data_IF_467297014944
#
_entry.id   IF_467297014944
#
_cell.length_a   1.000
_cell.length_b   1.000
_cell.length_c   1.000
_cell.angle_alpha   90.00
_cell.angle_beta   90.00
_cell.angle_gamma   90.00
#
_symmetry.space_group_name_H-M   'P 1'
#
loop_
_entity.id
_entity.type
_entity.pdbx_description
1 polymer ?
#
# COMPACT_ATOMS: atom_id res chain seq x y z
N UNK A 1 22.16 32.49 7.98
CA UNK A 1 20.52 33.53 7.92
C UNK A 1 20.05 32.55 8.74
N UNK A 2 19.85 33.17 10.26
CA UNK A 2 19.14 31.93 11.12
C UNK A 2 17.29 32.19 11.16
N UNK A 3 17.20 31.15 10.78
CA UNK A 3 15.21 30.73 10.53
C UNK A 3 15.20 31.52 11.70
N UNK A 4 13.96 32.76 11.67
CA UNK A 4 13.20 33.05 12.45
C UNK A 4 11.77 32.19 12.83
N UNK A 5 11.87 32.18 14.56
CA UNK A 5 10.92 31.06 15.40
C UNK A 5 9.78 30.80 14.74
N UNK A 6 8.97 31.97 14.30
CA UNK A 6 8.06 31.56 13.18
C UNK A 6 8.05 30.91 12.18
N UNK A 7 8.81 30.98 11.54
CA UNK A 7 9.01 30.27 10.35
C UNK A 7 9.25 29.05 10.20
N UNK A 8 9.91 28.09 11.30
CA UNK A 8 10.37 26.90 11.82
C UNK A 8 8.87 26.63 12.45
N UNK A 9 7.97 27.18 12.94
CA UNK A 9 7.00 26.49 13.72
C UNK A 9 6.31 26.62 12.31
N UNK A 10 6.40 27.17 11.25
CA UNK A 10 5.26 27.01 9.96
C UNK A 10 5.34 25.90 9.43
N UNK A 11 6.70 25.57 9.12
CA UNK A 11 7.41 24.40 8.43
C UNK A 11 6.70 23.21 9.12
N UNK A 12 6.84 22.98 10.59
CA UNK A 12 6.26 21.68 11.54
C UNK A 12 4.89 21.83 11.33
N UNK A 13 4.12 23.39 11.25
CA UNK A 13 2.56 22.88 10.86
C UNK A 13 2.60 22.37 9.53
N UNK A 14 3.21 22.72 8.48
CA UNK A 14 2.95 22.26 7.34
C UNK A 14 3.62 21.05 6.93
N UNK A 15 4.21 20.08 7.66
CA UNK A 15 4.58 18.56 7.89
C UNK A 15 3.64 18.32 8.88
N UNK A 16 3.00 18.87 9.93
CA UNK A 16 1.91 18.18 10.82
C UNK A 16 0.97 18.28 9.62
N UNK A 17 0.30 18.73 8.53
CA UNK A 17 -1.14 18.38 8.03
C UNK A 17 -0.24 17.89 6.74
N UNK A 18 0.73 17.13 6.28
CA UNK A 18 1.21 16.21 5.32
C UNK A 18 0.68 15.27 6.30
N UNK A 19 1.08 15.26 7.76
CA UNK A 19 1.17 13.89 7.99
C UNK A 19 -0.43 13.11 8.90
N UNK A 20 -1.20 14.34 8.78
CA UNK A 20 -2.15 13.74 9.02
C UNK A 20 -3.20 13.43 7.79
N UNK A 21 -2.61 14.29 6.89
CA UNK A 21 -3.32 13.79 5.31
C UNK A 21 -2.89 12.45 4.88
N UNK A 22 -1.23 12.05 5.38
CA UNK A 22 -1.19 10.36 4.98
C UNK A 22 -1.72 9.55 5.88
N UNK A 23 -2.01 10.07 7.32
CA UNK A 23 -2.45 9.02 8.15
C UNK A 23 -3.71 8.66 8.08
N UNK A 24 -4.91 9.91 7.59
CA UNK A 24 -6.25 9.51 7.13
C UNK A 24 -5.93 8.29 5.72
N UNK A 25 -5.40 8.65 4.58
CA UNK A 25 -5.15 7.84 3.61
C UNK A 25 -5.11 6.39 3.88
N UNK A 26 -4.08 6.58 5.06
CA UNK A 26 -3.43 4.88 5.25
C UNK A 26 -4.64 4.48 5.87
N UNK A 27 -5.34 4.86 6.59
CA UNK A 27 -6.34 4.72 7.47
C UNK A 27 -7.85 4.34 6.53
N UNK A 28 -7.82 5.20 5.77
CA UNK A 28 -8.79 4.59 4.57
C UNK A 28 -8.20 3.51 3.38
N UNK A 29 -6.68 3.50 3.50
CA UNK A 29 -6.15 2.29 3.05
C UNK A 29 -7.36 0.75 3.28
N UNK A 30 -7.52 0.85 4.56
CA UNK A 30 -8.52 -0.37 5.17
C UNK A 30 -9.45 -0.68 3.62
N UNK A 31 -9.92 0.21 3.15
CA UNK A 31 -10.99 0.23 2.17
C UNK A 31 -10.40 -0.60 0.65
N UNK A 32 -8.53 -0.28 0.48
CA UNK A 32 -8.17 -1.01 -0.17
C UNK A 32 -8.23 -2.67 0.47
N UNK A 33 -7.64 -2.67 1.34
CA UNK A 33 -7.71 -4.01 1.96
C UNK A 33 -8.80 -4.61 2.05
N UNK A 34 -9.94 -4.20 2.12
CA UNK A 34 -11.36 -5.41 1.54
C UNK A 34 -11.50 -5.50 -0.22
N UNK A 35 -10.72 -4.29 -0.95
CA UNK A 35 -10.26 -5.04 -2.43
C UNK A 35 -9.60 -5.96 -2.78
N UNK A 36 -8.02 -5.57 -1.90
CA UNK A 36 -6.85 -6.83 -2.14
C UNK A 36 -7.21 -8.20 -1.27
N UNK A 37 -8.10 -7.98 -0.66
CA UNK A 37 -8.65 -9.78 0.32
C UNK A 37 -8.51 -10.66 -0.84
N UNK A 38 -9.38 -10.81 -1.80
CA UNK A 38 -9.82 -11.76 -2.94
C UNK A 38 -8.11 -11.92 -3.28
N UNK A 39 -7.13 -10.99 -4.16
CA UNK A 39 -6.24 -11.22 -4.42
C UNK A 39 -4.99 -12.17 -2.95
N UNK A 40 -5.80 -12.14 -1.85
CA UNK A 40 -4.98 -12.80 -0.70
C UNK A 40 -4.62 -14.54 -1.26
N UNK A 41 -6.13 -15.42 -1.62
CA UNK A 41 -5.46 -16.57 -2.08
C UNK A 41 -4.46 -16.86 -3.15
N UNK A 42 -3.99 -15.78 -4.09
CA UNK A 42 -3.10 -16.23 -4.64
C UNK A 42 -1.77 -16.25 -4.66
N UNK A 43 -1.32 -15.38 -3.52
CA UNK A 43 -0.37 -15.13 -2.50
C UNK A 43 -0.23 -16.09 -1.18
N UNK A 44 1.18 -16.09 -0.70
CA UNK A 44 0.80 -16.58 1.07
C UNK A 44 0.48 -15.45 1.99
N UNK A 45 -0.22 -16.20 2.68
CA UNK A 45 -1.10 -14.92 3.58
C UNK A 45 0.29 -13.59 4.00
N UNK A 46 1.23 -14.65 4.26
CA UNK A 46 2.38 -13.31 4.63
C UNK A 46 2.71 -12.11 4.17
N UNK A 47 2.45 -12.24 2.63
CA UNK A 47 2.93 -10.72 1.56
C UNK A 47 2.10 -10.37 1.62
N UNK A 48 0.79 -10.14 1.23
CA UNK A 48 -0.51 -9.33 1.81
C UNK A 48 -0.75 -8.88 2.75
N UNK A 49 -1.15 -9.68 4.09
CA UNK A 49 -2.06 -9.65 5.31
C UNK A 49 -0.99 -8.70 6.35
N UNK A 50 0.16 -8.97 6.03
CA UNK A 50 1.64 -8.43 6.91
C UNK A 50 1.49 -6.62 6.34
N UNK A 51 1.93 -6.66 5.00
CA UNK A 51 2.16 -5.37 4.64
C UNK A 51 0.84 -3.95 5.24
N UNK A 52 -0.28 -5.24 4.35
CA UNK A 52 -1.73 -4.37 5.06
C UNK A 52 -1.66 -3.92 6.51
N UNK A 53 -1.75 -4.64 7.47
CA UNK A 53 -1.68 -4.64 8.75
C UNK A 53 -0.57 -3.35 9.53
N UNK A 54 0.59 -3.47 8.90
CA UNK A 54 1.80 -2.16 8.72
C UNK A 54 0.94 -0.56 8.83
N UNK A 55 0.66 -1.08 7.15
CA UNK A 55 -0.37 0.04 6.51
C UNK A 55 -1.27 1.10 7.58
N UNK A 56 -2.10 0.32 8.38
CA UNK A 56 -3.27 0.50 9.22
C UNK A 56 -2.46 1.40 10.86
N UNK A 57 -1.10 0.40 11.08
CA UNK A 57 -0.42 0.76 12.38
C UNK A 57 0.12 1.56 11.84
N UNK A 58 1.04 1.94 10.77
CA UNK A 58 1.73 3.60 10.71
C UNK A 58 1.08 4.38 9.79
N UNK A 59 -0.67 4.48 9.58
CA UNK A 59 -1.40 5.63 9.23
C UNK A 59 -1.76 5.86 10.67
N UNK A 60 -2.03 4.83 11.57
CA UNK A 60 -2.70 5.31 13.50
C UNK A 60 -1.70 5.72 13.69
N UNK A 61 -0.25 5.61 13.74
CA UNK A 61 0.97 6.52 14.81
C UNK A 61 1.35 7.93 14.06
N UNK A 62 0.98 7.62 12.37
CA UNK A 62 1.52 8.99 11.42
C UNK A 62 0.19 10.40 11.82
N UNK A 63 -0.97 10.13 12.30
CA UNK A 63 -2.34 10.54 12.71
C UNK A 63 -1.97 10.77 14.31
N UNK A 64 -1.70 10.32 14.89
CA UNK A 64 -1.11 10.48 16.30
C UNK A 64 0.17 11.66 16.17
N UNK A 65 0.80 11.48 15.77
CA UNK A 65 2.19 12.39 15.34
C UNK A 65 1.93 13.74 14.91
N UNK A 66 0.95 13.43 13.39
CA UNK A 66 0.46 15.12 13.42
C UNK A 66 0.07 15.49 13.78
N UNK A 67 -1.04 15.07 14.88
CA UNK A 67 -1.95 15.80 15.96
C UNK A 67 -1.31 16.38 17.20
N UNK A 68 -0.32 15.83 17.46
CA UNK A 68 1.07 16.30 18.59
C UNK A 68 1.58 17.30 17.82
N UNK A 69 2.12 17.19 16.89
CA UNK A 69 2.71 18.00 15.95
C UNK A 69 2.42 19.73 15.77
N UNK A 70 1.18 19.48 15.50
CA UNK A 70 0.04 20.56 15.53
C UNK A 70 -0.13 21.68 16.48
N UNK A 71 -0.48 20.47 17.56
CA UNK A 71 -0.18 21.28 19.07
C UNK A 71 0.82 21.76 20.00
N UNK A 72 1.94 21.33 19.24
CA UNK A 72 3.09 22.02 19.84
C UNK A 72 3.75 22.91 19.20
N UNK A 73 3.39 23.30 18.04
CA UNK A 73 4.03 24.12 17.11
C UNK A 73 4.59 25.71 17.69
N UNK A 74 3.25 25.90 18.18
CA UNK A 74 3.20 27.32 18.80
C UNK A 74 2.97 27.14 20.31
N UNK A 75 3.89 26.43 20.79
CA UNK A 75 3.88 26.45 22.45
C UNK A 75 5.52 26.35 22.41
N UNK A 76 5.51 27.05 23.87
CA UNK A 76 7.13 27.27 24.46
C UNK A 76 7.99 25.48 24.24
N UNK A 77 9.25 25.22 24.36
CA UNK A 77 9.75 23.94 24.22
C UNK A 77 8.44 22.90 25.70
N UNK A 78 8.54 22.23 26.05
CA UNK A 78 7.58 21.36 26.98
C UNK A 78 7.42 20.02 26.66
N UNK A 79 7.01 19.22 27.54
CA UNK A 79 7.08 17.27 27.26
C UNK A 79 6.77 17.37 26.10
N UNK A 80 5.41 18.18 25.33
CA UNK A 80 5.07 17.28 24.65
C UNK A 80 5.94 17.49 22.67
N UNK A 81 7.01 18.85 23.29
CA UNK A 81 7.90 18.12 22.15
C UNK A 81 8.66 17.28 22.11
N UNK A 82 9.34 16.21 23.27
CA UNK A 82 9.61 15.36 23.86
C UNK A 82 9.14 14.16 22.91
N UNK A 83 7.53 14.28 23.39
CA UNK A 83 6.88 13.60 22.89
C UNK A 83 6.88 13.09 21.21
N UNK A 84 6.85 14.19 20.67
CA UNK A 84 6.62 14.39 19.51
C UNK A 84 7.48 13.79 19.05
N UNK A 85 9.14 14.22 18.98
CA UNK A 85 10.47 13.17 18.47
C UNK A 85 9.99 12.10 18.80
N UNK A 86 9.59 11.29 20.13
CA UNK A 86 9.80 10.15 20.38
C UNK A 86 9.11 9.39 19.36
N UNK A 87 7.48 9.63 19.12
CA UNK A 87 6.77 9.38 17.77
C UNK A 87 7.53 9.96 17.06
N UNK A 88 8.59 10.41 16.19
CA UNK A 88 8.88 10.07 15.07
C UNK A 88 10.02 9.17 14.77
N UNK A 89 10.60 9.12 15.75
CA UNK A 89 11.20 7.78 16.17
C UNK A 89 10.60 6.26 15.46
N UNK A 90 9.39 6.26 16.68
CA UNK A 90 9.01 5.12 16.03
C UNK A 90 8.47 5.06 14.86
N UNK A 91 7.78 6.19 13.91
CA UNK A 91 7.40 6.03 12.38
C UNK A 91 8.55 6.00 11.43
N UNK A 92 9.90 6.34 11.58
CA UNK A 92 10.70 6.36 10.99
C UNK A 92 11.48 4.71 10.76
N UNK A 93 11.27 4.25 11.88
CA UNK A 93 11.92 2.74 12.26
C UNK A 93 10.48 1.80 11.89
N UNK A 94 9.69 2.36 11.53
CA UNK A 94 8.21 1.22 11.23
C UNK A 94 8.44 1.77 9.50
N UNK A 95 8.77 2.72 9.21
CA UNK A 95 8.58 3.02 7.65
C UNK A 95 9.93 2.70 6.87
N UNK A 96 10.91 2.66 8.01
CA UNK A 96 12.09 1.98 7.33
C UNK A 96 12.13 0.35 7.22
N UNK A 97 11.65 -0.14 8.34
CA UNK A 97 11.35 -1.64 8.26
C UNK A 97 10.18 -2.14 7.24
N UNK A 98 9.43 -1.05 6.73
CA UNK A 98 7.98 -1.66 5.74
C UNK A 98 9.08 -1.43 4.30
N UNK A 99 9.54 -0.38 4.25
CA UNK A 99 10.47 -0.45 2.96
C UNK A 99 11.60 -1.80 2.63
N UNK A 100 12.37 -1.69 3.72
CA UNK A 100 13.65 -3.13 3.65
C UNK A 100 12.34 -4.21 3.33
N UNK A 101 11.73 -4.66 3.80
CA UNK A 101 10.92 -6.04 3.66
C UNK A 101 9.95 -5.89 2.40
N UNK A 102 9.45 -4.42 1.97
CA UNK A 102 9.14 -4.61 0.12
C UNK A 102 10.05 -4.55 -1.18
N UNK A 103 11.51 -4.09 -0.26
CA UNK A 103 12.92 -4.60 -0.90
C UNK A 103 12.92 -5.99 -1.03
N UNK A 104 12.96 -7.15 0.06
CA UNK A 104 13.28 -8.34 0.01
C UNK A 104 12.34 -9.26 -0.71
N UNK A 105 11.11 -8.45 -0.74
CA UNK A 105 9.73 -9.25 -1.27
C UNK A 105 9.63 -8.97 -2.92
N UNK A 106 10.22 -7.93 -3.49
CA UNK A 106 10.45 -7.91 -4.67
C UNK A 106 11.16 -9.08 -5.40
N UNK A 107 12.31 -9.18 -4.89
CA UNK A 107 13.12 -10.08 -5.33
C UNK A 107 12.87 -11.87 -4.94
N UNK A 108 11.57 -11.95 -4.26
CA UNK A 108 10.95 -13.35 -4.26
C UNK A 108 9.81 -13.31 -4.79
N UNK A 109 8.96 -12.37 -5.56
CA UNK A 109 7.78 -12.29 -6.02
C UNK A 109 8.06 -13.15 -7.76
N UNK A 110 8.70 -13.77 -8.26
CA UNK A 110 8.93 -14.93 -9.11
C UNK A 110 8.48 -16.12 -8.62
N UNK A 111 9.49 -16.50 -7.48
CA UNK A 111 9.08 -18.05 -6.99
C UNK A 111 7.76 -18.21 -6.07
N UNK A 112 6.83 -16.90 -5.55
CA UNK A 112 5.82 -16.81 -4.92
C UNK A 112 4.00 -16.52 -5.70
N UNK A 113 4.60 -16.25 -7.17
CA UNK A 113 2.88 -16.78 -7.56
C UNK A 113 2.93 -17.97 -8.33
N UNK A 114 3.45 -18.89 -7.70
CA UNK A 114 3.52 -20.26 -8.25
C UNK A 114 2.14 -21.17 -7.79
N UNK A 115 1.86 -20.83 -6.66
CA UNK A 115 0.15 -20.84 -5.85
C UNK A 115 -0.92 -20.62 -7.15
N UNK A 116 -0.22 -19.72 -8.18
CA UNK A 116 -1.56 -19.01 -8.76
C UNK A 116 -2.02 -20.03 -9.28
N UNK A 117 -1.16 -21.42 -10.39
CA UNK A 117 -1.68 -22.22 -11.06
C UNK A 117 -2.60 -23.08 -10.14
N UNK A 118 -2.34 -22.99 -8.97
CA UNK A 118 -3.18 -24.13 -7.93
C UNK A 118 -4.65 -23.29 -7.80
N UNK A 119 -4.54 -21.87 -7.73
CA UNK A 119 -6.11 -21.60 -7.54
C UNK A 119 -6.94 -21.31 -9.11
N UNK A 120 -6.45 -21.37 -9.96
CA UNK A 120 -6.65 -21.55 -11.99
C UNK A 120 -7.39 -23.45 -11.31
N UNK A 121 -6.40 -24.32 -11.08
CA UNK A 121 -7.00 -25.88 -10.83
C UNK A 121 -8.21 -26.41 -10.11
N UNK A 122 -8.10 -25.26 -9.19
CA UNK A 122 -10.04 -24.93 -8.32
C UNK A 122 -10.59 -24.73 -8.38
N UNK A 123 -10.65 -24.60 -9.75
CA UNK A 123 -11.86 -23.19 -10.43
C UNK A 123 -12.84 -24.29 -10.30
N UNK A 124 -13.92 -23.91 -10.14
CA UNK A 124 -15.51 -24.66 -10.05
C UNK A 124 -16.78 -24.01 -11.08
N UNK A 125 -16.49 -23.02 -11.51
CA UNK A 125 -17.51 -21.58 -11.91
C UNK A 125 -18.92 -21.70 -10.74
N UNK A 126 -18.53 -22.58 -9.09
CA UNK A 126 -19.20 -21.83 -8.26
C UNK A 126 -19.24 -20.64 -8.14
N UNK A 127 -19.97 -19.68 -8.43
CA UNK A 127 -19.99 -17.96 -7.99
C UNK A 127 -19.66 -17.89 -6.29
N UNK A 128 -20.38 -18.42 -5.17
CA UNK A 128 -20.14 -19.61 -3.89
C UNK A 128 -18.30 -19.15 -4.24
N UNK A 129 -17.89 -20.08 -4.92
CA UNK A 129 -16.61 -20.46 -4.50
C UNK A 129 -15.33 -19.41 -4.18
N UNK A 130 -14.50 -19.47 -3.14
CA UNK A 130 -14.02 -18.23 -3.27
C UNK A 130 -12.47 -18.48 -4.16
N UNK A 131 -12.25 -19.62 -4.52
CA UNK A 131 -11.07 -19.54 -5.90
C UNK A 131 -11.89 -19.46 -7.39
N UNK A 132 -12.69 -19.44 -7.29
CA UNK A 132 -13.85 -19.10 -8.59
C UNK A 132 -14.01 -17.63 -8.97
N UNK A 133 -14.35 -17.48 -7.42
CA UNK A 133 -14.48 -15.46 -7.73
C UNK A 133 -12.92 -15.07 -7.38
N UNK A 134 -12.16 -15.29 -7.27
CA UNK A 134 -10.64 -15.06 -6.96
C UNK A 134 -10.48 -14.79 -8.42
N UNK A 135 -10.37 -15.81 -9.17
CA UNK A 135 -10.19 -16.25 -11.26
C UNK A 135 -10.97 -15.21 -11.58
N UNK A 136 -12.02 -15.06 -11.60
CA UNK A 136 -13.03 -14.05 -12.45
C UNK A 136 -12.79 -13.15 -12.25
N UNK A 137 -12.29 -12.42 -10.99
CA UNK A 137 -12.17 -11.24 -10.30
C UNK A 137 -10.55 -10.28 -11.21
N UNK A 138 -9.44 -11.84 -10.86
CA UNK A 138 -8.37 -11.74 -11.12
C UNK A 138 -8.41 -10.89 -13.07
N UNK A 139 -8.82 -12.03 -13.78
CA UNK A 139 -9.12 -12.19 -14.94
C UNK A 139 -10.10 -10.68 -15.92
N UNK A 140 -10.91 -10.44 -15.31
CA UNK A 140 -11.75 -8.98 -15.54
C UNK A 140 -10.93 -7.65 -15.18
N UNK A 141 -10.70 -7.87 -13.80
CA UNK A 141 -10.15 -6.37 -13.10
C UNK A 141 -8.43 -6.23 -14.07
N UNK A 142 -7.93 -7.58 -14.23
CA UNK A 142 -6.33 -6.93 -15.05
C UNK A 142 -6.45 -7.25 -16.08
N UNK A 143 -7.55 -7.73 -17.03
CA UNK A 143 -7.21 -8.15 -18.41
C UNK A 143 -6.68 -8.98 -18.73
N UNK A 144 -7.00 -10.28 -18.54
CA UNK A 144 -6.11 -11.18 -18.82
C UNK A 144 -6.99 -12.75 -18.50
N UNK A 145 -5.86 -13.60 -19.61
CA UNK A 145 -6.62 -15.02 -19.48
C UNK A 145 -5.90 -16.07 -19.53
N UNK A 146 -6.39 -16.60 -18.42
CA UNK A 146 -5.32 -18.14 -17.69
C UNK A 146 -3.81 -17.58 -17.16
N UNK A 147 -3.00 -18.58 -17.05
CA UNK A 147 -1.69 -17.72 -16.03
C UNK A 147 -1.02 -17.20 -16.88
N UNK A 148 -0.04 -18.39 -17.58
CA UNK A 148 0.89 -17.78 -18.63
C UNK A 148 -0.26 -17.43 -19.97
N UNK A 149 -1.40 -18.53 -20.43
CA UNK A 149 -1.87 -17.78 -21.72
C UNK A 149 -3.86 -18.74 -21.54
N UNK A 150 -4.40 -17.91 -22.38
CA UNK A 150 -6.28 -18.81 -22.09
C UNK A 150 -5.72 -20.14 -22.38
N UNK A 151 -4.88 -20.92 -22.99
CA UNK A 151 -4.72 -22.31 -23.56
C UNK A 151 -4.34 -23.33 -21.96
N UNK A 152 -3.47 -22.45 -20.78
CA UNK A 152 -3.99 -23.15 -19.22
C UNK A 152 -5.12 -23.51 -18.95
N UNK A 153 -6.39 -23.13 -19.79
CA UNK A 153 -7.48 -23.36 -19.41
C UNK A 153 -7.65 -24.96 -19.83
N UNK A 154 -7.43 -25.47 -21.38
CA UNK A 154 -7.11 -27.10 -21.46
C UNK A 154 -6.49 -28.07 -20.67
N UNK A 155 -5.91 -27.17 -19.80
CA UNK A 155 -5.17 -28.43 -18.66
C UNK A 155 -5.82 -28.31 -17.12
N UNK A 156 -7.28 -27.75 -17.00
CA UNK A 156 -7.71 -27.70 -15.83
C UNK A 156 -8.97 -28.59 -15.53
N UNK A 157 -9.17 -28.96 -14.02
CA UNK A 157 -10.32 -29.82 -13.83
C UNK A 157 -11.49 -29.90 -14.54
N UNK A 158 -12.18 -28.48 -14.32
CA UNK A 158 -13.36 -27.62 -15.16
C UNK A 158 -13.84 -28.14 -16.17
N UNK A 159 -12.23 -27.63 -17.03
CA UNK A 159 -12.37 -27.29 -18.92
C UNK A 159 -12.90 -29.36 -19.31
N UNK A 160 -12.42 -29.97 -18.28
CA UNK A 160 -12.82 -31.32 -18.85
C UNK A 160 -14.18 -31.61 -18.63
N UNK A 161 -15.20 -30.94 -17.02
CA UNK A 161 -16.48 -31.17 -16.72
C UNK A 161 -17.33 -30.22 -17.93
N UNK A 162 -16.69 -29.13 -18.12
CA UNK A 162 -17.67 -27.96 -19.06
C UNK A 162 -17.93 -28.29 -20.81
N UNK A 163 -17.71 -29.18 -20.75
CA UNK A 163 -17.52 -29.88 -22.43
C UNK A 163 -16.58 -29.56 -23.04
N UNK A 164 -15.18 -28.68 -22.79
CA UNK A 164 -14.04 -28.62 -23.29
C UNK A 164 -14.36 -27.92 -24.36
N UNK A 165 -15.07 -26.70 -24.60
CA UNK A 165 -15.54 -25.56 -25.88
C UNK A 165 -14.75 -24.34 -25.39
N UNK A 166 -15.18 -24.01 -23.85
CA UNK A 166 -15.26 -22.72 -23.58
C UNK A 166 -14.51 -22.32 -22.15
N UNK A 167 -13.78 -21.47 -22.05
CA UNK A 167 -12.76 -20.58 -21.21
C UNK A 167 -14.22 -19.89 -20.24
N UNK A 168 -13.59 -19.36 -18.79
CA UNK A 168 -14.45 -18.47 -18.45
C UNK A 168 -14.90 -17.19 -18.83
N UNK A 169 -16.18 -16.60 -18.57
CA UNK A 169 -16.65 -15.45 -19.39
C UNK A 169 -15.46 -14.29 -18.67
N UNK A 170 -15.04 -14.39 -17.48
CA UNK A 170 -14.22 -12.95 -17.11
C UNK A 170 -12.76 -13.20 -17.72
N UNK A 171 -12.33 -14.31 -18.95
CA UNK A 171 -12.09 -14.20 -19.85
C UNK A 171 -12.05 -13.08 -21.33
N UNK A 172 -13.16 -12.89 -21.31
CA UNK A 172 -13.91 -11.98 -22.37
C UNK A 172 -13.26 -10.75 -22.38
N UNK A 173 -12.84 -10.53 -23.60
CA UNK A 173 -12.36 -8.72 -23.29
C UNK A 173 -13.94 -7.73 -23.68
N UNK A 174 -14.27 -6.89 -23.10
CA UNK A 174 -14.83 -6.06 -22.49
C UNK A 174 -15.40 -5.36 -23.64
N UNK A 175 -14.34 -5.11 -24.87
CA UNK A 175 -14.54 -4.29 -26.04
C UNK A 175 -15.65 -5.13 -27.13
N UNK A 176 -15.29 -6.55 -26.76
CA UNK A 176 -16.08 -7.09 -27.93
C UNK A 176 -17.60 -7.46 -26.53
N UNK A 177 -18.97 -7.24 -26.89
CA UNK A 177 -20.15 -7.54 -26.34
C UNK A 177 -20.81 -9.20 -27.32
N UNK A 178 -20.14 -9.97 -28.18
CA UNK A 178 -20.36 -11.00 -28.67
C UNK A 178 -19.19 -11.68 -27.99
N UNK A 179 -18.44 -11.40 -27.09
CA UNK A 179 -17.94 -12.58 -26.64
C UNK A 179 -18.35 -13.35 -25.47
N UNK A 180 -18.52 -14.99 -25.93
CA UNK A 180 -19.06 -15.80 -24.73
C UNK A 180 -18.27 -16.86 -24.26
N UNK A 181 -17.01 -16.64 -24.59
CA UNK A 181 -16.00 -17.35 -23.68
C UNK A 181 -15.32 -19.07 -24.79
N UNK A 182 -16.18 -18.96 -25.98
CA UNK A 182 -15.67 -20.20 -26.75
C UNK A 182 -14.00 -20.00 -27.32
N UNK A 183 -13.52 -21.16 -27.26
CA UNK A 183 -12.27 -21.23 -27.83
C UNK A 183 -11.98 -20.96 -29.59
N UNK A 184 -13.74 -21.38 -29.89
CA UNK A 184 -13.39 -20.67 -31.66
C UNK A 184 -13.42 -19.51 -31.90
N UNK A 185 -13.35 -18.38 -31.09
CA UNK A 185 -12.90 -16.88 -31.11
C UNK A 185 -11.97 -16.53 -30.33
N UNK A 186 -10.60 -16.80 -29.99
CA UNK A 186 -10.18 -16.66 -29.40
C UNK A 186 -9.26 -15.25 -29.38
N UNK A 187 -9.57 -14.41 -30.33
CA UNK A 187 -9.26 -12.83 -30.77
C UNK A 187 -10.31 -12.37 -30.05
N UNK A 188 -11.16 -12.61 -29.00
CA UNK A 188 -12.67 -11.68 -28.33
C UNK A 188 -12.41 -11.86 -27.06
N UNK A 189 -11.02 -13.05 -26.54
CA UNK A 189 -10.74 -13.14 -25.35
C UNK A 189 -9.45 -12.34 -24.75
N UNK A 190 -9.06 -12.10 -23.37
CA UNK A 190 -7.70 -11.33 -22.77
C UNK A 190 -6.76 -12.19 -23.51
N UNK A 191 -5.85 -11.57 -24.31
CA UNK A 191 -4.27 -12.32 -24.46
C UNK A 191 -3.35 -12.44 -23.64
N UNK A 192 -3.53 -11.22 -22.44
CA UNK A 192 -2.20 -11.01 -21.67
C UNK A 192 -2.70 -12.36 -20.71
N UNK A 193 -1.15 -12.37 -19.86
CA UNK A 193 -1.09 -13.31 -19.27
C UNK A 193 -1.31 -12.72 -17.77
N UNK A 194 -2.36 -13.75 -16.81
CA UNK A 194 -2.54 -13.37 -15.57
C UNK A 194 -1.43 -13.23 -14.79
N UNK A 195 -0.01 -13.92 -14.61
CA UNK A 195 1.04 -13.94 -14.07
C UNK A 195 1.59 -12.67 -13.87
N UNK A 196 1.83 -12.19 -15.51
CA UNK A 196 2.68 -10.96 -16.02
C UNK A 196 1.61 -9.71 -15.80
N UNK A 197 1.03 -9.35 -15.40
CA UNK A 197 -0.23 -8.72 -15.24
C UNK A 197 -0.39 -8.12 -13.56
N UNK A 198 -0.06 -9.52 -12.88
CA UNK A 198 -0.41 -9.33 -11.65
C UNK A 198 1.47 -9.04 -10.96
N UNK A 199 2.20 -9.19 -11.69
CA UNK A 199 3.70 -9.33 -11.29
C UNK A 199 3.56 -7.67 -11.82
N UNK A 200 3.24 -7.34 -12.75
CA UNK A 200 3.01 -5.60 -12.89
C UNK A 200 2.43 -5.02 -12.28
N UNK A 201 1.73 -5.09 -11.67
CA UNK A 201 0.41 -4.31 -10.32
C UNK A 201 1.76 -4.59 -9.22
N UNK A 202 1.94 -5.65 -8.98
CA UNK A 202 2.74 -5.78 -7.63
C UNK A 202 3.91 -5.28 -7.92
N UNK A 203 5.15 -5.14 -8.66
CA UNK A 203 5.62 -3.95 -8.77
C UNK A 203 5.31 -2.84 -9.05
N UNK A 204 4.58 -1.88 -9.30
CA UNK A 204 3.89 -0.91 -9.35
C UNK A 204 3.76 -0.70 -8.37
N UNK A 205 3.05 -1.53 -7.10
CA UNK A 205 2.31 -1.24 -5.75
C UNK A 205 3.50 -1.46 -4.78
N UNK A 206 4.69 -2.17 -5.30
CA UNK A 206 6.31 -1.77 -4.49
C UNK A 206 6.74 -0.85 -5.03
N UNK A 207 6.84 -0.28 -5.85
CA UNK A 207 7.59 1.15 -6.13
C UNK A 207 6.75 2.04 -5.72
N UNK A 208 5.37 2.28 -5.55
CA UNK A 208 4.93 3.76 -4.94
C UNK A 208 4.99 3.18 -3.38
N UNK A 209 5.32 2.24 -2.71
CA UNK A 209 5.76 1.98 -1.36
C UNK A 209 7.45 2.61 -1.03
N UNK A 210 8.24 1.92 -2.36
CA UNK A 210 9.38 2.79 -1.96
C UNK A 210 9.62 4.01 -2.28
N UNK A 211 8.58 4.89 -3.01
CA UNK A 211 8.65 6.51 -3.21
C UNK A 211 8.45 6.90 -2.11
N UNK A 212 6.70 6.55 -1.87
CA UNK A 212 6.32 7.22 -0.37
C UNK A 212 6.57 7.06 0.79
N UNK A 213 7.69 6.07 1.00
CA UNK A 213 8.55 5.52 2.28
C UNK A 213 9.98 6.70 2.18
N UNK A 214 10.50 6.88 1.07
CA UNK A 214 11.51 8.08 0.50
C UNK A 214 10.75 9.11 1.06
N UNK A 215 9.80 9.69 0.45
CA UNK A 215 9.37 11.04 1.39
C UNK A 215 9.19 10.79 2.79
N UNK A 216 8.16 10.37 3.40
CA UNK A 216 7.71 9.99 4.29
C UNK A 216 9.12 10.28 5.18
N UNK A 217 10.13 9.58 5.09
CA UNK A 217 11.36 9.82 5.32
C UNK A 217 11.89 10.89 5.63
N UNK A 218 12.14 11.61 4.59
CA UNK A 218 12.54 12.86 4.57
C UNK A 218 11.84 13.43 4.89
N UNK A 219 10.99 13.65 5.28
CA UNK A 219 9.45 14.59 5.83
C UNK A 219 9.97 14.49 7.54
N UNK A 220 10.22 13.28 7.91
CA UNK A 220 10.43 12.70 8.98
C UNK A 220 11.55 13.70 10.08
N UNK A 221 13.12 13.82 8.61
CA UNK A 221 14.28 13.54 9.02
C UNK A 221 14.59 15.22 9.51
N UNK A 222 13.34 16.05 8.56
CA UNK A 222 13.24 17.60 8.36
C UNK A 222 12.22 18.13 9.59
N UNK A 223 11.64 17.24 9.93
CA UNK A 223 10.98 17.74 11.33
C UNK A 223 11.89 17.31 12.59
N UNK A 224 12.52 16.14 12.36
CA UNK A 224 13.33 16.41 13.59
C UNK A 224 14.89 17.81 13.38
N UNK A 225 14.80 17.97 12.18
CA UNK A 225 15.78 19.02 12.32
C UNK A 225 15.24 19.96 12.97
N UNK A 226 14.11 20.47 12.60
CA UNK A 226 13.18 21.55 12.86
C UNK A 226 12.77 21.77 14.16
N UNK A 227 11.96 20.47 15.00
CA UNK A 227 11.86 20.46 16.46
C UNK A 227 12.68 20.66 17.46
N UNK A 228 14.39 19.72 16.83
CA UNK A 228 15.87 19.99 17.26
C UNK A 228 16.17 21.72 17.30
N UNK A 229 15.74 22.63 16.26
CA UNK A 229 15.69 24.37 16.40
C UNK A 229 14.82 24.72 17.57
N UNK A 230 13.60 24.44 17.13
CA UNK A 230 12.68 24.67 18.62
C UNK A 230 13.17 24.78 19.55
N UNK A 231 13.85 23.50 20.04
CA UNK A 231 13.96 23.38 21.41
C UNK A 231 15.17 23.96 21.65
N UNK A 232 15.88 24.22 20.92
CA UNK A 232 17.62 25.20 20.96
C UNK A 232 17.22 26.68 20.89
N UNK A 233 16.49 27.29 20.27
CA UNK A 233 15.61 28.63 20.27
C UNK A 233 15.74 28.99 21.60
N UNK A 234 16.79 30.43 21.78
CA UNK A 234 16.43 30.81 23.60
C UNK A 234 15.02 31.48 23.76
N UNK A 235 14.47 30.97 24.78
CA UNK A 235 12.75 31.53 24.86
C UNK A 235 13.13 32.81 25.59
N UNK A 236 12.83 34.17 24.68
CA UNK A 236 13.38 35.72 25.14
C UNK A 236 12.28 36.18 26.76
N UNK A 237 11.84 35.34 27.14
CA UNK A 237 10.69 36.16 28.13
C UNK A 237 11.76 35.48 29.79
N UNK A 238 12.14 34.48 29.56
CA UNK A 238 13.07 34.25 30.75
C UNK A 238 13.53 35.02 31.57
N UNK A 239 14.38 35.74 30.56
CA UNK A 239 15.43 37.02 31.30
C UNK A 239 14.37 37.98 31.95
N UNK A 240 13.55 38.53 31.55
CA UNK A 240 12.90 39.40 32.02
C UNK A 240 11.85 39.22 33.28
N UNK A 241 11.75 38.03 33.41
CA UNK A 241 11.03 37.55 35.32
C UNK A 241 12.29 37.53 35.57
N UNK A 242 13.37 37.12 35.89
CA UNK A 242 14.68 37.63 36.27
C UNK A 242 14.92 38.68 36.58
N UNK A 243 15.00 39.46 35.47
CA UNK A 243 15.48 41.27 35.61
C UNK A 243 14.24 41.71 36.70
N UNK A 244 12.93 41.83 36.89
CA UNK A 244 12.35 41.83 37.58
C UNK A 244 11.81 41.74 38.90
N UNK A 245 13.27 40.76 39.80
CA UNK A 245 13.08 41.11 41.15
C UNK A 245 14.69 41.29 41.14
#
# INVERSE_FOLDING_TARGET
MALNRGAIGLFLKITCLLFLLTGITGLGGSFLLHKYRVYGLFFSNLYIIFPALLAVVSGAILFITGSIGCLVSSKKPSCGHGLFVYFLIIVFCVVGTTAALAYFYQGKLDAELAPLKDVFQNYSNNSQDPDTKAVDRLQSELQCCGVMNYTDWLQTPWFNHSGKYDVPQSCCNTTFHSCNGTLDAPMLLYNEACQVKLKELLLLVVHIIHITSLVVLVLLVLSWITVGQLMRYPVPQEYRILDQD
#
